data_IF_765217830639
#
_entry.id   IF_765217830639
#
_cell.length_a   1.000
_cell.length_b   1.000
_cell.length_c   1.000
_cell.angle_alpha   90.00
_cell.angle_beta   90.00
_cell.angle_gamma   90.00
#
_symmetry.space_group_name_H-M   'P 1'
#
loop_
_entity.id
_entity.type
_entity.pdbx_description
1 polymer ?
#
# COMPACT_ATOMS: atom_id res chain seq x y z
N UNK A 1 16.32 -5.06 45.31
CA UNK A 1 15.10 -5.70 45.06
C UNK A 1 14.05 -5.34 43.84
N UNK A 2 14.40 -5.74 42.91
CA UNK A 2 13.39 -5.59 41.38
C UNK A 2 12.01 -5.60 42.00
N UNK A 3 11.25 -5.26 42.33
CA UNK A 3 9.70 -5.34 42.55
C UNK A 3 9.08 -5.80 40.87
N UNK A 4 8.88 -7.01 40.28
CA UNK A 4 8.59 -6.43 39.20
C UNK A 4 6.97 -5.92 39.56
N UNK A 5 6.20 -4.93 39.23
CA UNK A 5 4.80 -5.08 39.22
C UNK A 5 4.03 -5.42 38.50
N UNK A 6 2.64 -6.16 39.00
CA UNK A 6 2.18 -6.96 38.41
C UNK A 6 1.08 -5.80 36.84
N UNK A 7 0.38 -6.72 35.88
CA UNK A 7 -0.50 -5.85 35.14
C UNK A 7 -1.35 -4.97 35.51
N UNK A 8 -1.55 -5.62 36.86
CA UNK A 8 -3.25 -5.28 37.45
C UNK A 8 -2.84 -3.51 37.93
N UNK A 9 -1.69 -3.78 39.10
CA UNK A 9 -1.08 -2.42 39.38
C UNK A 9 -0.49 -1.33 38.29
N UNK A 10 -0.44 -1.55 37.11
CA UNK A 10 0.15 -0.97 36.37
C UNK A 10 -1.23 -0.29 36.39
N UNK A 11 -1.97 -0.99 35.18
CA UNK A 11 -3.04 -0.42 34.99
C UNK A 11 -4.13 0.59 35.84
N UNK A 12 -4.25 -0.13 37.17
CA UNK A 12 -4.41 1.12 38.33
C UNK A 12 -3.38 2.24 38.68
N UNK A 13 -2.17 2.22 37.83
CA UNK A 13 -2.04 3.81 37.69
C UNK A 13 -2.05 4.60 37.32
N UNK A 14 -2.56 3.51 35.69
CA UNK A 14 -2.79 4.32 34.37
C UNK A 14 -3.87 4.77 34.71
N UNK A 15 -4.55 4.68 35.27
CA UNK A 15 -6.46 5.04 35.61
C UNK A 15 -6.31 6.40 35.79
N UNK A 16 -4.66 6.41 36.72
CA UNK A 16 -5.40 7.82 37.64
C UNK A 16 -3.72 8.70 36.86
N UNK A 17 -4.19 10.52 36.49
CA UNK A 17 -3.13 11.39 36.01
C UNK A 17 -2.36 11.70 37.20
N UNK A 18 -1.04 10.88 36.61
CA UNK A 18 0.25 11.50 37.42
C UNK A 18 0.71 12.51 36.91
N UNK A 19 1.10 13.27 38.51
CA UNK A 19 1.59 14.49 38.50
C UNK A 19 3.48 14.39 37.38
N UNK A 20 3.89 15.84 36.94
CA UNK A 20 4.64 15.70 36.94
C UNK A 20 6.65 15.16 37.45
N UNK A 21 5.80 15.65 38.59
CA UNK A 21 6.93 14.81 40.23
C UNK A 21 7.12 13.37 39.77
N UNK A 22 5.56 12.82 39.91
CA UNK A 22 5.19 11.47 40.34
C UNK A 22 5.79 10.75 38.70
N UNK A 23 6.27 10.77 37.40
CA UNK A 23 6.71 10.39 36.33
C UNK A 23 8.19 10.70 36.65
N UNK A 24 9.14 11.64 37.43
CA UNK A 24 10.28 11.54 37.44
C UNK A 24 10.50 10.76 38.32
N UNK A 25 10.13 10.22 39.30
CA UNK A 25 10.41 9.27 40.09
C UNK A 25 10.35 7.52 39.94
N UNK A 26 9.78 7.64 38.64
CA UNK A 26 9.15 5.83 38.14
C UNK A 26 10.96 5.55 37.26
N UNK A 27 10.89 4.34 37.38
CA UNK A 27 12.14 4.04 36.31
C UNK A 27 12.13 3.97 34.82
N UNK A 28 12.63 3.99 34.32
CA UNK A 28 12.68 3.84 32.38
C UNK A 28 12.16 2.85 32.27
N UNK A 29 12.28 1.90 32.85
CA UNK A 29 11.92 0.36 32.69
C UNK A 29 10.17 0.43 32.85
N UNK A 30 9.81 0.98 34.30
CA UNK A 30 8.75 1.10 34.62
C UNK A 30 7.68 1.73 33.65
N UNK A 31 8.28 2.49 33.37
CA UNK A 31 7.29 3.66 32.24
C UNK A 31 7.06 3.23 30.58
N UNK A 32 8.35 2.23 29.94
CA UNK A 32 8.10 1.73 29.16
C UNK A 32 7.34 0.63 28.93
N UNK A 33 7.16 -0.60 30.15
CA UNK A 33 6.63 -1.21 30.04
C UNK A 33 4.99 -0.75 30.57
N UNK A 34 4.78 0.45 31.10
CA UNK A 34 2.96 1.53 31.32
C UNK A 34 2.73 1.71 29.65
N UNK A 35 3.69 1.91 28.73
CA UNK A 35 3.02 3.00 27.54
C UNK A 35 3.13 1.34 26.34
N UNK A 36 4.08 0.03 26.56
CA UNK A 36 3.62 -1.03 26.12
C UNK A 36 2.43 -1.60 26.22
N UNK A 37 2.00 -1.46 27.71
CA UNK A 37 0.74 -1.49 28.11
C UNK A 37 -0.88 -1.49 27.81
N UNK A 38 -0.40 0.31 27.58
CA UNK A 38 -1.41 1.01 26.55
C UNK A 38 -1.48 0.61 25.42
N UNK A 39 -0.43 -0.32 24.56
CA UNK A 39 -0.54 -0.04 23.09
C UNK A 39 -1.34 -1.34 23.70
N UNK A 40 -2.63 -1.29 22.46
CA UNK A 40 -3.56 -2.35 22.51
C UNK A 40 -3.13 -3.31 21.03
N UNK A 41 -3.45 -4.31 21.63
CA UNK A 41 -2.88 -5.20 19.57
C UNK A 41 -3.77 -4.82 18.31
N UNK A 42 -3.39 -4.15 17.55
CA UNK A 42 -3.94 -3.98 16.52
C UNK A 42 -4.55 -5.52 15.94
N UNK A 43 -6.00 -5.13 15.72
CA UNK A 43 -6.84 -6.50 15.43
C UNK A 43 -6.06 -6.55 13.99
N UNK A 44 -5.81 -7.90 13.26
CA UNK A 44 -5.92 -7.58 11.88
C UNK A 44 -7.04 -7.54 11.26
N UNK A 45 -7.04 -6.71 9.81
CA UNK A 45 -8.80 -5.98 9.52
C UNK A 45 -8.52 -7.34 8.05
N UNK A 46 -9.25 -7.78 8.03
CA UNK A 46 -9.59 -8.47 7.20
C UNK A 46 -10.09 -6.91 5.68
N UNK A 47 -9.18 -7.13 4.71
CA UNK A 47 -9.40 -6.55 3.56
C UNK A 47 -10.54 -6.26 2.87
N UNK A 48 -11.46 -5.55 2.46
CA UNK A 48 -12.20 -5.85 1.63
C UNK A 48 -12.42 -5.45 0.30
N UNK A 49 -12.56 -6.13 -1.27
CA UNK A 49 -12.65 -5.78 -1.92
C UNK A 49 -12.81 -4.59 -2.14
N UNK A 50 -11.91 -3.66 -3.30
CA UNK A 50 -12.22 -2.33 -3.13
C UNK A 50 -11.45 -2.06 -4.47
N UNK A 51 -12.15 -0.68 -4.85
CA UNK A 51 -11.47 -0.05 -6.63
C UNK A 51 -10.41 0.89 -5.59
N UNK A 52 -8.98 1.29 -5.87
CA UNK A 52 -8.26 2.10 -5.33
C UNK A 52 -8.19 3.45 -6.18
N UNK A 53 -8.06 2.98 -7.83
CA UNK A 53 -8.36 4.11 -8.66
C UNK A 53 -9.25 3.53 -9.68
N UNK A 54 -9.92 4.66 -10.10
CA UNK A 54 -10.80 4.19 -12.25
C UNK A 54 -9.59 4.46 -12.79
N UNK A 55 -9.72 3.65 -13.95
CA UNK A 55 -9.26 4.12 -14.88
C UNK A 55 -9.43 5.05 -15.59
N UNK A 56 -9.27 6.24 -16.68
CA UNK A 56 -9.88 7.39 -17.35
C UNK A 56 -10.61 6.67 -18.17
N UNK A 57 -11.69 7.49 -18.63
CA UNK A 57 -13.11 7.30 -19.48
C UNK A 57 -12.88 6.71 -20.98
N UNK A 58 -11.55 7.78 -21.34
CA UNK A 58 -10.87 7.87 -22.46
C UNK A 58 -9.95 7.19 -22.54
N UNK A 59 -9.34 6.19 -23.53
CA UNK A 59 -8.07 5.28 -23.72
C UNK A 59 -6.92 6.66 -24.32
N UNK A 60 -7.63 7.66 -24.90
CA UNK A 60 -6.45 8.29 -25.07
C UNK A 60 -5.98 9.21 -24.56
N UNK A 61 -6.49 9.30 -23.47
CA UNK A 61 -5.91 10.07 -22.23
C UNK A 61 -4.59 9.48 -21.26
N UNK A 62 -5.12 7.67 -21.50
CA UNK A 62 -3.71 6.72 -21.29
C UNK A 62 -2.05 7.33 -21.36
N UNK A 63 -1.58 6.92 -20.76
CA UNK A 63 0.06 7.63 -20.75
C UNK A 63 0.77 5.78 -20.62
N UNK A 64 1.65 5.73 -21.97
CA UNK A 64 2.36 5.11 -22.11
C UNK A 64 3.39 4.55 -20.96
N UNK A 65 3.49 3.65 -20.34
CA UNK A 65 4.75 3.59 -19.66
C UNK A 65 6.21 2.91 -20.41
N UNK A 66 7.10 3.21 -19.88
CA UNK A 66 8.70 2.98 -20.51
C UNK A 66 8.80 1.57 -19.85
N UNK A 67 8.82 0.73 -21.04
CA UNK A 67 9.55 -0.92 -20.92
C UNK A 67 10.68 -0.74 -20.05
N UNK A 68 10.93 -2.15 -18.90
CA UNK A 68 11.44 -2.35 -18.44
C UNK A 68 11.56 -1.51 -16.55
N UNK A 69 10.47 -0.34 -16.53
CA UNK A 69 10.44 0.83 -15.69
C UNK A 69 9.81 -0.20 -14.65
N UNK A 70 9.76 0.71 -13.39
CA UNK A 70 9.35 -0.63 -11.71
C UNK A 70 7.89 0.17 -11.90
N UNK A 71 7.24 0.96 -12.55
CA UNK A 71 5.81 1.25 -13.34
C UNK A 71 5.31 0.04 -14.19
N UNK A 72 5.74 -0.25 -15.03
CA UNK A 72 5.57 -1.15 -16.19
C UNK A 72 5.48 -2.81 -15.15
N UNK A 73 6.44 -2.88 -14.50
CA UNK A 73 6.80 -4.22 -14.11
C UNK A 73 5.48 -4.29 -13.20
N UNK A 74 5.25 -3.39 -12.40
CA UNK A 74 4.07 -3.27 -11.96
C UNK A 74 2.63 -3.42 -12.04
N UNK A 75 2.40 -2.41 -13.50
CA UNK A 75 1.07 -2.89 -14.46
C UNK A 75 1.14 -4.39 -14.81
N UNK A 76 2.26 -4.83 -15.25
CA UNK A 76 2.20 -6.04 -15.79
C UNK A 76 2.21 -7.34 -14.94
N UNK A 77 1.91 -7.03 -13.69
CA UNK A 77 1.94 -8.34 -13.07
C UNK A 77 0.30 -7.57 -12.40
N UNK A 78 0.15 -6.79 -12.23
CA UNK A 78 -1.27 -6.83 -12.28
C UNK A 78 -2.81 -6.94 -13.46
N UNK A 79 -1.84 -7.00 -14.92
CA UNK A 79 -3.06 -7.21 -15.68
C UNK A 79 -3.32 -8.84 -14.95
N UNK A 80 -2.50 -9.72 -14.85
CA UNK A 80 -2.58 -11.42 -14.84
C UNK A 80 -3.38 -11.04 -12.64
N UNK A 81 -3.76 -10.37 -12.22
CA UNK A 81 -3.73 -10.34 -10.69
C UNK A 81 -2.43 -11.13 -10.32
N UNK A 82 -1.95 -9.95 -8.91
CA UNK A 82 -1.35 -10.34 -8.44
C UNK A 82 -1.32 -9.94 -6.62
N UNK A 83 -0.35 -10.76 -5.44
CA UNK A 83 -0.76 -10.20 -4.32
C UNK A 83 0.30 -8.90 -3.67
N UNK A 84 0.29 -8.81 -2.53
CA UNK A 84 1.00 -7.69 -2.08
C UNK A 84 2.77 -8.18 -2.58
N UNK A 85 3.18 -9.59 -2.10
CA UNK A 85 4.06 -10.16 -1.85
C UNK A 85 4.92 -10.05 -3.08
N UNK A 86 3.98 -10.83 -4.13
CA UNK A 86 4.17 -10.56 -5.84
C UNK A 86 4.83 -9.22 -5.95
N UNK A 87 3.98 -8.58 -6.15
CA UNK A 87 4.25 -7.30 -6.66
C UNK A 87 5.50 -6.15 -5.49
N UNK A 88 5.72 -6.38 -4.72
CA UNK A 88 6.95 -6.12 -4.00
C UNK A 88 7.96 -7.10 -4.58
N UNK A 89 8.11 -8.42 -4.77
CA UNK A 89 9.52 -9.03 -4.81
C UNK A 89 9.17 -8.10 -6.63
N UNK A 90 8.74 -8.36 -7.54
CA UNK A 90 8.89 -7.88 -9.05
C UNK A 90 9.53 -6.35 -9.39
N UNK A 91 8.85 -5.34 -8.15
CA UNK A 91 9.15 -4.07 -8.06
C UNK A 91 10.50 -3.67 -7.47
N UNK A 92 10.45 -4.88 -6.59
CA UNK A 92 11.72 -4.35 -5.12
C UNK A 92 11.35 -3.22 -4.04
N UNK A 93 9.73 -3.02 -4.11
CA UNK A 93 9.03 -1.78 -3.09
C UNK A 93 9.16 -2.58 -2.22
N UNK A 94 8.72 -1.57 -1.03
CA UNK A 94 8.05 -1.87 0.02
C UNK A 94 6.44 -2.00 -0.16
N UNK A 95 5.85 -2.45 0.63
CA UNK A 95 4.40 -2.59 0.95
C UNK A 95 3.66 -1.24 0.48
N UNK A 96 4.36 -0.40 1.75
CA UNK A 96 3.64 1.14 1.47
C UNK A 96 3.84 1.33 0.14
N UNK A 97 4.91 1.50 -0.36
CA UNK A 97 5.19 2.02 -1.92
C UNK A 97 4.28 1.55 -2.56
N UNK A 98 3.96 -0.03 -2.56
CA UNK A 98 2.92 -0.39 -4.04
C UNK A 98 1.93 0.31 -3.96
N UNK A 99 1.26 -0.15 -1.98
CA UNK A 99 0.14 0.69 -2.06
C UNK A 99 -0.14 1.72 -2.34
N UNK A 100 0.94 2.86 -2.01
CA UNK A 100 0.90 4.03 -2.70
C UNK A 100 0.96 4.45 -4.08
N UNK A 101 1.49 3.09 -4.90
CA UNK A 101 1.36 3.47 -6.08
C UNK A 101 0.36 3.18 -7.33
N UNK A 102 -0.34 2.46 -6.23
CA UNK A 102 -1.93 1.55 -6.94
C UNK A 102 -2.52 3.87 -7.34
N UNK A 103 -2.92 4.26 -6.12
CA UNK A 103 -3.97 5.09 -6.31
C UNK A 103 -2.68 6.87 -7.35
N UNK A 104 -1.52 6.25 -7.02
CA UNK A 104 -0.64 7.68 -7.53
C UNK A 104 -0.29 7.02 -8.87
N UNK A 105 0.84 6.09 -9.07
CA UNK A 105 1.21 5.56 -10.61
C UNK A 105 0.39 5.63 -11.42
N UNK A 106 -0.40 4.63 -11.01
CA UNK A 106 -1.39 4.03 -11.89
C UNK A 106 -2.15 4.93 -12.69
N UNK A 107 -3.03 5.79 -11.37
CA UNK A 107 -3.88 7.02 -11.44
C UNK A 107 -3.27 7.68 -12.80
N UNK A 108 -2.01 8.28 -12.45
CA UNK A 108 -1.10 9.12 -13.18
C UNK A 108 -0.96 8.41 -14.61
N UNK A 109 -0.98 7.44 -15.24
CA UNK A 109 -0.93 6.13 -16.07
C UNK A 109 -2.26 6.46 -16.64
N UNK A 110 -3.41 6.85 -16.07
CA UNK A 110 -4.59 6.64 -16.45
C UNK A 110 -5.24 5.56 -16.86
N UNK A 111 -4.58 4.54 -15.83
CA UNK A 111 -5.03 2.90 -15.20
C UNK A 111 -5.38 3.14 -14.04
N UNK A 112 -6.90 1.59 -14.13
CA UNK A 112 -7.16 1.61 -13.02
C UNK A 112 -6.89 0.16 -12.03
N UNK A 113 -7.02 0.48 -10.87
CA UNK A 113 -6.57 -0.51 -9.61
C UNK A 113 -7.77 -1.50 -8.48
N UNK A 114 -8.14 -2.44 -8.73
CA UNK A 114 -9.10 -2.80 -8.25
C UNK A 114 -8.26 -4.26 -7.11
N UNK A 115 -8.68 -4.43 -5.89
CA UNK A 115 -8.76 -5.56 -5.24
C UNK A 115 -9.99 -6.45 -5.20
N UNK A 116 -9.96 -7.93 -5.68
CA UNK A 116 -11.17 -8.91 -5.65
C UNK A 116 -11.59 -9.44 -4.14
N UNK A 117 -12.20 -9.99 -4.27
CA UNK A 117 -12.64 -11.17 -3.69
C UNK A 117 -11.74 -12.54 -3.20
N UNK A 118 -10.82 -13.15 -4.11
CA UNK A 118 -9.61 -13.69 -3.87
C UNK A 118 -8.41 -13.23 -3.32
N UNK A 119 -8.53 -11.47 -3.19
CA UNK A 119 -7.25 -11.20 -2.26
C UNK A 119 -5.79 -10.53 -3.20
N UNK A 120 -5.93 -10.46 -4.18
CA UNK A 120 -5.84 -10.41 -5.31
C UNK A 120 -5.35 -8.95 -6.36
N UNK A 121 -4.74 -7.90 -6.41
CA UNK A 121 -4.58 -7.17 -7.37
C UNK A 121 -4.64 -7.11 -8.53
N UNK A 122 -5.78 -6.25 -9.21
CA UNK A 122 -6.12 -6.67 -11.15
C UNK A 122 -5.63 -5.05 -11.57
N UNK A 123 -4.99 -4.85 -12.34
CA UNK A 123 -5.38 -3.59 -13.28
C UNK A 123 -6.66 -3.86 -14.26
N UNK A 124 -7.28 -2.51 -14.06
CA UNK A 124 -8.33 -2.10 -14.86
C UNK A 124 -7.86 -0.83 -16.35
N UNK A 125 -8.32 -1.70 -17.44
CA UNK A 125 -8.09 -0.98 -18.26
C UNK A 125 -9.32 -0.10 -18.82
N UNK A 126 -8.95 1.43 -19.27
CA UNK A 126 -9.61 2.32 -20.02
C UNK A 126 -10.61 1.24 -20.92
N UNK A 127 -12.25 1.96 -20.97
CA UNK A 127 -12.58 1.38 -22.29
C UNK A 127 -11.92 1.75 -23.80
N UNK A 128 -11.97 0.92 -24.75
CA UNK A 128 -11.16 0.60 -25.91
C UNK A 128 -9.39 0.43 -25.52
N UNK A 129 -8.73 0.57 -24.93
CA UNK A 129 -7.63 -0.15 -24.35
C UNK A 129 -7.62 -1.50 -24.32
N UNK A 130 -6.93 -2.57 -24.83
CA UNK A 130 -7.24 -4.10 -25.25
C UNK A 130 -5.52 -4.48 -24.46
N UNK A 131 -4.30 -3.81 -24.44
CA UNK A 131 -3.38 -4.17 -23.96
C UNK A 131 -2.16 -2.85 -23.03
N UNK A 132 -1.60 -2.92 -22.21
CA UNK A 132 -0.95 -2.11 -21.73
C UNK A 132 -0.17 -1.29 -22.84
N UNK A 133 -0.03 0.15 -22.94
CA UNK A 133 0.74 0.90 -23.65
C UNK A 133 2.34 0.87 -23.53
N UNK A 134 3.02 0.67 -24.17
CA UNK A 134 4.24 0.15 -23.09
C UNK A 134 5.32 0.85 -24.78
N UNK A 135 5.94 1.89 -24.17
CA UNK A 135 6.85 2.76 -25.08
C UNK A 135 8.28 1.66 -25.03
N UNK A 136 8.65 1.65 -25.94
CA UNK A 136 10.24 1.27 -26.01
C UNK A 136 11.23 2.13 -26.81
N UNK A 137 12.53 1.33 -27.01
CA UNK A 137 13.78 1.75 -27.55
C UNK A 137 13.14 2.43 -29.11
N UNK A 138 12.43 2.19 -30.36
CA UNK A 138 11.76 1.94 -30.86
C UNK A 138 10.49 2.44 -30.96
N UNK A 139 9.72 2.19 -30.46
CA UNK A 139 8.05 2.72 -29.84
C UNK A 139 7.90 4.03 -29.68
N UNK A 140 7.45 4.86 -29.79
CA UNK A 140 7.36 6.30 -29.71
C UNK A 140 6.12 6.26 -28.08
N UNK A 141 5.60 6.60 -27.53
CA UNK A 141 4.48 6.54 -26.92
C UNK A 141 3.04 6.73 -27.13
N UNK A 142 3.47 7.53 -28.24
CA UNK A 142 2.08 7.97 -29.21
C UNK A 142 1.76 6.40 -29.92
N UNK A 143 2.68 5.89 -30.38
CA UNK A 143 2.92 4.65 -31.30
C UNK A 143 1.86 3.42 -30.40
N UNK A 144 2.57 3.41 -28.77
CA UNK A 144 2.68 2.48 -28.21
C UNK A 144 1.13 2.54 -27.81
N UNK A 145 0.69 3.79 -27.50
CA UNK A 145 -0.71 4.29 -27.12
C UNK A 145 -1.82 3.61 -28.11
N UNK A 146 -1.58 4.11 -29.37
CA UNK A 146 -2.49 3.84 -30.53
C UNK A 146 -2.49 2.22 -30.95
N UNK A 147 -1.28 1.53 -30.39
CA UNK A 147 -1.34 0.06 -30.99
C UNK A 147 -2.02 -0.89 -29.71
N UNK A 148 -1.78 -0.09 -28.56
CA UNK A 148 -2.83 -0.86 -27.08
C UNK A 148 -4.39 -0.14 -27.09
N UNK A 149 -4.71 0.52 -28.69
CA UNK A 149 -6.53 0.50 -28.80
C UNK A 149 -6.52 -0.19 -29.63
N UNK A 150 -5.62 -0.12 -30.17
CA UNK A 150 -5.98 -1.71 -31.76
C UNK A 150 -6.23 -3.20 -31.55
#
# INVERSE_FOLDING_TARGET
MTDNLSKADLNARLATPLTASALKKIAKADLVAMVAAQEKPRQPRTLKPHVFCQPVADATEAKALKEGSKKHLLAAALLNGATLDELMAVTGWNKSTVQSAFAYDMKSAGLGVERREDGRYYLLLPAGMLRLPIATADVTRADALVAACR
#
